data_IF_356189329061
#
_entry.id   IF_356189329061
#
_cell.length_a   1.000
_cell.length_b   1.000
_cell.length_c   1.000
_cell.angle_alpha   90.00
_cell.angle_beta   90.00
_cell.angle_gamma   90.00
#
_symmetry.space_group_name_H-M   'P 1'
#
loop_
_entity.id
_entity.type
_entity.pdbx_description
1 polymer ?
#
# COMPACT_ATOMS: atom_id res chain seq x y z
N UNK A 1 7.73 29.71 -31.35
CA UNK A 1 6.41 29.68 -31.00
C UNK A 1 5.64 28.47 -31.28
N UNK A 2 6.95 27.30 -32.25
CA UNK A 2 6.32 25.80 -31.72
C UNK A 2 6.12 24.96 -30.66
N UNK A 3 7.44 25.32 -29.78
CA UNK A 3 7.31 24.62 -28.41
C UNK A 3 6.45 24.78 -27.43
N UNK A 4 5.85 26.03 -27.66
CA UNK A 4 4.48 26.01 -26.52
C UNK A 4 2.94 25.33 -27.09
N UNK A 5 3.37 25.29 -28.16
CA UNK A 5 2.01 24.64 -28.61
C UNK A 5 2.09 23.05 -28.46
N UNK A 6 2.86 22.85 -28.50
CA UNK A 6 3.31 21.13 -28.21
C UNK A 6 2.92 20.76 -26.96
N UNK A 7 3.67 21.94 -25.84
CA UNK A 7 3.31 21.57 -24.35
C UNK A 7 2.16 21.89 -23.86
N UNK A 8 1.27 22.76 -24.52
CA UNK A 8 -0.52 22.95 -23.91
C UNK A 8 -1.38 22.03 -24.55
N UNK A 9 -0.82 21.07 -25.56
CA UNK A 9 -1.47 20.41 -26.44
C UNK A 9 -0.86 18.85 -25.36
N UNK A 10 0.17 18.51 -25.39
CA UNK A 10 0.13 17.39 -24.12
C UNK A 10 0.10 17.89 -22.53
N UNK A 11 -0.09 18.82 -22.59
CA UNK A 11 -1.39 19.29 -20.80
C UNK A 11 -2.25 19.11 -20.76
N UNK A 12 -3.03 19.48 -22.11
CA UNK A 12 -4.83 19.30 -22.09
C UNK A 12 -4.87 17.92 -22.45
N UNK A 13 -4.31 17.14 -23.21
CA UNK A 13 -4.23 15.81 -23.12
C UNK A 13 -4.11 15.03 -21.66
N UNK A 14 -3.21 15.47 -20.85
CA UNK A 14 -3.01 14.37 -19.90
C UNK A 14 -4.24 15.02 -19.05
N UNK A 15 -4.58 16.30 -19.01
CA UNK A 15 -5.10 16.77 -17.82
C UNK A 15 -6.92 15.92 -18.43
N UNK A 16 -7.09 15.92 -19.69
CA UNK A 16 -8.58 14.51 -20.00
C UNK A 16 -8.36 13.69 -19.87
N UNK A 17 -7.62 12.99 -20.11
CA UNK A 17 -7.06 11.44 -19.14
C UNK A 17 -7.36 11.38 -17.91
N UNK A 18 -6.91 12.40 -17.05
CA UNK A 18 -7.36 12.28 -16.06
C UNK A 18 -8.74 12.58 -15.20
N UNK A 19 -9.21 13.98 -15.96
CA UNK A 19 -10.68 13.81 -15.91
C UNK A 19 -11.28 12.71 -16.06
N UNK A 20 -11.14 11.89 -16.89
CA UNK A 20 -11.71 10.69 -17.38
C UNK A 20 -12.01 9.46 -16.37
N UNK A 21 -10.65 9.51 -16.11
CA UNK A 21 -9.84 8.36 -15.09
C UNK A 21 -10.80 9.12 -13.43
N UNK A 22 -10.72 10.01 -13.13
CA UNK A 22 -11.54 10.51 -12.03
C UNK A 22 -12.50 10.08 -12.17
N UNK A 23 -13.68 10.12 -12.98
CA UNK A 23 -15.11 10.37 -13.50
C UNK A 23 -15.08 8.40 -13.42
N UNK A 24 -14.30 7.67 -14.09
CA UNK A 24 -14.22 6.47 -13.86
C UNK A 24 -14.25 5.79 -12.64
N UNK A 25 -13.13 6.47 -11.62
CA UNK A 25 -13.07 6.15 -10.31
C UNK A 25 -14.59 6.24 -9.43
N UNK A 26 -15.03 7.57 -9.52
CA UNK A 26 -16.13 8.36 -8.83
C UNK A 26 -17.06 7.54 -9.23
N UNK A 27 -17.76 6.99 -10.41
CA UNK A 27 -18.53 5.62 -10.87
C UNK A 27 -18.66 4.55 -9.91
N UNK A 28 -17.33 4.01 -9.91
CA UNK A 28 -16.99 3.49 -9.30
C UNK A 28 -17.45 2.85 -8.06
N UNK A 29 -16.69 3.88 -7.51
CA UNK A 29 -17.27 4.07 -5.95
C UNK A 29 -18.29 4.08 -5.61
N UNK A 30 -19.24 4.63 -6.82
CA UNK A 30 -21.08 4.57 -6.20
C UNK A 30 -21.26 3.41 -6.23
N UNK A 31 -21.33 2.73 -7.02
CA UNK A 31 -21.58 1.19 -6.88
C UNK A 31 -20.71 0.02 -6.64
N UNK A 32 -19.84 0.60 -6.30
CA UNK A 32 -19.22 -0.59 -5.17
C UNK A 32 -18.68 -0.03 -3.67
N UNK A 33 -19.08 0.96 -3.36
CA UNK A 33 -19.07 0.94 -1.54
C UNK A 33 -20.04 0.11 -0.89
N UNK A 34 -19.05 -0.41 0.00
CA UNK A 34 -19.64 -1.03 0.34
C UNK A 34 -21.12 -0.49 1.59
N UNK A 35 -22.28 -1.72 1.68
CA UNK A 35 -23.28 -1.06 2.90
C UNK A 35 -22.70 -1.24 4.53
N UNK A 36 -22.84 -0.92 5.52
CA UNK A 36 -22.67 -0.42 6.50
C UNK A 36 -22.16 -1.60 6.81
N UNK A 37 -21.27 -2.36 7.78
CA UNK A 37 -20.63 -3.97 7.94
C UNK A 37 -21.67 -4.18 9.19
N UNK A 38 -22.07 -3.48 9.69
CA UNK A 38 -22.55 -3.29 11.13
C UNK A 38 -21.42 -3.01 12.68
N UNK A 39 -20.35 -2.86 12.01
CA UNK A 39 -19.59 -2.33 12.73
C UNK A 39 -18.94 -0.41 12.29
N UNK A 40 -17.98 -0.20 13.51
CA UNK A 40 -17.56 0.94 13.35
C UNK A 40 -15.73 0.88 12.43
N UNK A 41 -16.23 0.99 11.27
CA UNK A 41 -14.82 1.13 10.30
C UNK A 41 -14.16 1.75 10.72
N UNK A 42 -12.37 1.28 10.75
CA UNK A 42 -11.21 2.45 11.08
C UNK A 42 -11.05 3.34 9.75
N UNK A 43 -10.64 4.57 10.79
CA UNK A 43 -9.79 5.81 10.06
C UNK A 43 -8.44 5.30 9.84
N UNK A 44 -7.41 4.37 10.23
CA UNK A 44 -6.72 4.28 10.01
C UNK A 44 -6.03 2.92 10.58
N UNK A 45 -4.79 2.38 9.94
CA UNK A 45 -4.73 0.81 10.29
C UNK A 45 -4.19 0.18 11.37
N UNK A 46 -3.87 1.69 12.48
CA UNK A 46 -3.67 1.23 13.34
C UNK A 46 -4.80 0.92 14.56
N UNK A 47 -6.17 1.06 13.81
CA UNK A 47 -7.01 1.11 14.57
C UNK A 47 -8.08 -0.77 14.59
N UNK A 48 -7.50 -1.29 13.49
CA UNK A 48 -7.44 -2.76 12.99
C UNK A 48 -7.34 -3.59 13.96
N UNK A 49 -8.58 -3.64 14.92
CA UNK A 49 -8.22 -4.79 16.30
C UNK A 49 -8.91 -5.76 16.48
N UNK A 50 -9.77 -6.16 14.90
CA UNK A 50 -9.84 -7.60 15.12
C UNK A 50 -10.14 -8.38 13.93
N UNK A 51 -10.19 -9.55 13.75
CA UNK A 51 -9.84 -10.63 12.31
C UNK A 51 -11.18 -10.36 12.05
N UNK A 52 -12.38 -9.79 11.93
CA UNK A 52 -13.55 -9.55 11.36
C UNK A 52 -13.16 -8.34 10.38
N UNK A 53 -12.73 -7.21 11.37
CA UNK A 53 -12.39 -6.09 10.42
C UNK A 53 -11.42 -6.17 9.53
N UNK A 54 -10.32 -6.70 10.38
CA UNK A 54 -9.34 -6.75 9.11
C UNK A 54 -9.97 -7.94 7.50
N UNK A 55 -10.59 -8.72 7.85
CA UNK A 55 -11.32 -9.67 6.98
C UNK A 55 -12.06 -9.05 6.42
N UNK A 56 -12.77 -7.89 6.17
CA UNK A 56 -13.44 -6.70 5.77
C UNK A 56 -12.94 -5.83 5.21
N UNK A 57 -11.70 -5.70 5.67
CA UNK A 57 -10.94 -4.84 4.93
C UNK A 57 -10.07 -5.20 4.14
N UNK A 58 -9.56 -6.64 4.29
CA UNK A 58 -9.01 -7.55 3.36
C UNK A 58 -9.68 -7.88 1.89
N UNK A 59 -10.99 -8.63 2.06
CA UNK A 59 -12.53 -7.78 0.68
C UNK A 59 -12.06 -6.54 -0.22
N UNK A 60 -12.07 -5.44 0.82
CA UNK A 60 -12.36 -4.42 0.56
C UNK A 60 -11.08 -4.03 -0.54
N UNK A 61 -9.88 -4.44 0.30
CA UNK A 61 -8.82 -4.13 -0.71
C UNK A 61 -8.65 -4.79 -1.87
N UNK A 62 -8.69 -6.04 -1.78
CA UNK A 62 -9.03 -6.88 -3.00
C UNK A 62 -9.55 -6.81 -3.56
N UNK A 63 -11.04 -6.16 -3.69
CA UNK A 63 -11.78 -5.47 -4.03
C UNK A 63 -11.14 -4.11 -5.19
N UNK A 64 -10.99 -3.28 -4.28
CA UNK A 64 -9.85 -1.92 -4.99
C UNK A 64 -8.85 -2.64 -6.54
N UNK A 65 -8.04 -3.65 -5.73
CA UNK A 65 -6.92 -4.25 -6.11
C UNK A 65 -7.33 -4.54 -7.56
N UNK A 66 -8.04 -5.38 -8.18
CA UNK A 66 -9.04 -6.27 -8.73
C UNK A 66 -9.45 -5.53 -9.93
N UNK A 67 -10.10 -4.53 -9.19
CA UNK A 67 -10.79 -2.85 -10.32
C UNK A 67 -9.69 -1.89 -10.74
N UNK A 68 -8.47 -2.62 -10.88
CA UNK A 68 -7.12 -1.11 -11.24
C UNK A 68 -7.39 -0.04 -10.25
N UNK A 69 -7.82 0.14 -9.17
CA UNK A 69 -7.66 1.18 -9.06
C UNK A 69 -6.61 1.31 -7.92
N UNK A 70 -6.12 0.36 -7.17
CA UNK A 70 -4.82 -0.24 -6.28
C UNK A 70 -3.35 0.02 -7.25
N UNK A 71 -2.45 -0.08 -6.55
CA UNK A 71 -1.14 -0.64 -7.34
C UNK A 71 -0.51 0.64 -8.68
N UNK A 72 -1.18 1.64 -8.79
CA UNK A 72 -1.39 2.22 -10.25
C UNK A 72 0.23 2.31 -10.77
N UNK A 73 0.95 2.93 -9.88
CA UNK A 73 2.15 2.72 -10.25
C UNK A 73 3.38 1.95 -10.22
N UNK A 74 2.90 0.63 -10.04
CA UNK A 74 3.72 -1.01 -9.71
C UNK A 74 3.89 -1.13 -11.09
N UNK A 75 5.01 -2.38 -11.26
CA UNK A 75 4.87 -2.52 -12.62
C UNK A 75 3.69 -3.99 -12.55
N UNK A 76 3.17 -4.20 -14.01
CA UNK A 76 2.07 -4.76 -14.39
C UNK A 76 2.56 -6.15 -14.57
N UNK A 77 3.61 -6.59 -13.93
CA UNK A 77 4.16 -8.25 -14.27
C UNK A 77 3.86 -8.43 -12.65
N UNK A 78 3.77 -7.44 -11.90
CA UNK A 78 3.57 -7.86 -10.22
C UNK A 78 2.30 -6.76 -9.72
N UNK A 79 1.69 -7.24 -10.36
CA UNK A 79 0.23 -6.38 -10.44
C UNK A 79 -0.41 -5.39 -10.09
N UNK A 80 0.82 -4.60 -10.82
CA UNK A 80 0.20 -2.94 -10.63
C UNK A 80 -0.63 -2.81 -12.03
N UNK A 81 -0.89 -1.56 -12.20
CA UNK A 81 -1.10 -1.17 -13.73
C UNK A 81 -0.24 -0.31 -14.50
N UNK A 82 1.35 -0.04 -14.21
CA UNK A 82 2.10 0.38 -14.57
C UNK A 82 1.98 1.83 -14.97
N UNK A 83 0.78 2.79 -14.48
CA UNK A 83 0.46 3.84 -14.70
C UNK A 83 1.85 5.04 -13.83
N UNK A 84 1.31 6.35 -14.07
CA UNK A 84 1.98 7.38 -13.53
C UNK A 84 1.34 7.61 -11.82
N UNK A 85 1.97 7.75 -10.80
CA UNK A 85 1.59 7.98 -10.02
C UNK A 85 0.47 9.07 -9.53
N UNK A 86 0.34 9.77 -10.22
CA UNK A 86 -1.02 10.45 -10.57
C UNK A 86 -2.10 10.18 -10.65
N UNK A 87 -2.54 8.77 -11.50
CA UNK A 87 -3.60 8.00 -10.74
C UNK A 87 -3.92 7.69 -9.77
N UNK A 88 -2.85 7.13 -8.99
CA UNK A 88 -2.97 6.76 -8.18
C UNK A 88 -3.51 7.66 -7.11
N UNK A 89 -3.10 9.22 -6.99
CA UNK A 89 -3.50 10.22 -6.21
C UNK A 89 -4.39 10.40 -6.74
N UNK A 90 -5.44 10.59 -7.55
CA UNK A 90 -6.47 10.77 -8.28
C UNK A 90 -7.46 9.44 -7.71
N UNK A 91 -7.41 8.47 -7.47
CA UNK A 91 -7.94 7.33 -6.91
C UNK A 91 -8.21 7.64 -5.25
N UNK A 92 -6.98 7.64 -4.65
CA UNK A 92 -6.82 8.46 -3.27
C UNK A 92 -7.59 9.43 -2.52
N UNK A 93 -7.91 10.18 -3.35
CA UNK A 93 -8.67 11.72 -3.19
C UNK A 93 -10.12 11.30 -3.52
N UNK A 94 -10.69 10.54 -4.85
CA UNK A 94 -11.99 10.39 -4.62
C UNK A 94 -12.59 9.37 -3.54
N UNK A 95 -11.49 7.94 -3.34
CA UNK A 95 -11.80 7.23 -2.27
C UNK A 95 -11.93 7.89 -1.14
N UNK A 96 -11.07 9.08 -0.73
CA UNK A 96 -11.14 9.89 1.12
C UNK A 96 -12.19 11.03 0.71
N UNK A 97 -12.84 11.21 -0.43
CA UNK A 97 -13.55 12.39 -0.25
C UNK A 97 -15.26 11.59 -0.02
N UNK A 98 -15.19 9.75 -0.48
CA UNK A 98 -16.15 9.48 -0.54
C UNK A 98 -16.41 8.76 0.78
N UNK A 99 -15.17 8.45 1.36
CA UNK A 99 -15.46 7.73 2.68
C UNK A 99 -15.48 6.39 2.56
N UNK A 100 -14.67 5.76 2.04
CA UNK A 100 -15.05 4.66 1.68
C UNK A 100 -14.05 4.01 2.66
N UNK A 101 -13.99 2.54 2.37
CA UNK A 101 -12.86 1.52 3.68
C UNK A 101 -11.32 2.32 3.32
N UNK A 102 -10.79 1.92 3.86
CA UNK A 102 -8.92 2.45 3.91
C UNK A 102 -8.62 0.67 3.31
N UNK A 103 -7.64 0.79 2.29
CA UNK A 103 -7.00 -0.30 1.91
C UNK A 103 -5.85 0.06 3.23
N UNK A 104 -5.73 -1.48 3.81
CA UNK A 104 -4.96 -1.39 5.57
C UNK A 104 -3.66 -1.64 5.54
N UNK A 105 -3.10 -2.15 4.23
CA UNK A 105 -1.91 -2.74 4.42
C UNK A 105 -1.27 -1.84 3.88
N UNK A 106 -0.80 -1.21 4.73
CA UNK A 106 -0.46 0.44 4.22
C UNK A 106 1.14 0.39 4.57
N UNK A 107 1.48 -0.69 5.51
CA UNK A 107 3.12 -0.62 5.57
C UNK A 107 3.74 -1.36 4.58
N UNK A 108 2.78 -2.47 3.57
CA UNK A 108 3.25 -3.16 2.72
C UNK A 108 3.19 -2.20 1.06
N UNK A 109 1.93 -1.54 1.22
CA UNK A 109 1.65 -0.58 -0.07
C UNK A 109 2.56 0.51 0.05
N UNK A 110 2.90 1.48 0.75
CA UNK A 110 3.82 2.62 1.25
C UNK A 110 5.18 2.49 1.28
N UNK A 111 5.88 0.99 1.98
CA UNK A 111 7.14 1.35 2.07
C UNK A 111 7.46 -0.39 1.78
N UNK A 112 7.04 -1.34 1.90
CA UNK A 112 8.21 -2.46 1.86
C UNK A 112 7.59 -2.60 0.07
N UNK A 113 6.18 -2.60 -0.14
CA UNK A 113 6.57 -2.87 -1.83
C UNK A 113 7.03 -2.09 -2.82
N UNK A 114 7.25 -0.70 -2.45
CA UNK A 114 8.20 0.58 -2.90
C UNK A 114 9.89 0.01 -2.93
N UNK A 115 10.32 -0.06 -1.76
CA UNK A 115 11.44 -0.67 -1.33
C UNK A 115 11.93 -1.69 -2.51
N UNK A 116 10.80 -3.01 -2.13
CA UNK A 116 11.38 -4.46 -3.25
C UNK A 116 11.50 -4.12 -4.46
N UNK A 117 10.25 -2.91 -4.98
CA UNK A 117 10.30 -2.62 -6.31
C UNK A 117 11.74 -1.93 -7.11
N UNK A 118 11.98 -1.17 -5.97
CA UNK A 118 13.51 -0.32 -6.72
C UNK A 118 14.64 -1.36 -6.33
N UNK A 119 14.69 -2.76 -5.19
CA UNK A 119 16.12 -2.70 -4.13
C UNK A 119 15.93 -4.61 -4.36
N UNK A 120 14.85 -4.78 -4.65
CA UNK A 120 14.86 -6.47 -4.79
C UNK A 120 15.14 -6.96 -5.67
N UNK A 121 15.58 -8.58 -5.65
CA UNK A 121 15.84 -9.29 -6.64
C UNK A 121 13.80 -9.53 -7.11
N UNK A 122 14.66 -10.52 -8.51
CA UNK A 122 13.25 -10.87 -9.07
C UNK A 122 12.64 -11.56 -8.50
N UNK A 123 13.22 -12.54 -7.89
CA UNK A 123 12.51 -13.42 -6.82
C UNK A 123 11.78 -12.96 -5.73
N UNK A 124 11.83 -11.72 -5.48
CA UNK A 124 11.69 -11.26 -3.53
C UNK A 124 10.16 -10.37 -4.51
N UNK A 125 10.51 -9.47 -5.63
CA UNK A 125 9.34 -8.73 -6.53
C UNK A 125 8.33 -9.98 -6.61
N UNK A 126 8.52 -11.09 -7.63
CA UNK A 126 7.42 -12.03 -7.62
C UNK A 126 6.98 -12.48 -6.64
N UNK A 127 7.37 -13.08 -5.37
CA UNK A 127 6.91 -13.58 -4.12
C UNK A 127 6.07 -12.99 -3.46
N UNK A 128 6.29 -11.08 -3.64
CA UNK A 128 5.88 -10.32 -2.50
C UNK A 128 4.94 -9.38 -2.76
N UNK A 129 5.69 -8.93 -4.33
CA UNK A 129 4.20 -7.41 -5.05
C UNK A 129 3.05 -7.74 -4.52
N UNK A 130 2.37 -8.81 -5.18
CA UNK A 130 1.03 -8.81 -6.15
C UNK A 130 0.45 -9.13 -4.01
N UNK A 131 0.69 -10.08 -2.94
CA UNK A 131 0.20 -10.20 -1.54
C UNK A 131 0.05 -8.83 -1.28
N UNK A 132 1.24 -8.33 -1.11
CA UNK A 132 0.79 -6.92 -0.91
C UNK A 132 -0.02 -6.01 -1.49
N UNK A 133 -0.38 -5.60 -2.68
CA UNK A 133 -1.54 -5.24 -3.70
C UNK A 133 -3.08 -6.11 -2.97
N UNK A 134 -3.39 -7.36 -3.06
CA UNK A 134 -4.27 -7.83 -2.72
C UNK A 134 -4.29 -7.68 -1.07
N UNK A 135 -3.47 -7.51 -0.39
CA UNK A 135 -4.31 -7.75 0.88
C UNK A 135 -3.77 -9.21 1.11
N UNK A 136 -3.41 -10.41 0.55
CA UNK A 136 -2.93 -11.69 0.96
C UNK A 136 -1.76 -11.64 1.94
N UNK A 137 -0.69 -10.74 1.67
CA UNK A 137 0.18 -10.75 3.08
C UNK A 137 0.84 -9.20 3.30
N UNK A 138 0.44 -9.33 4.72
CA UNK A 138 0.22 -8.25 5.36
C UNK A 138 1.56 -8.07 5.99
N UNK A 139 1.91 -6.61 5.93
CA UNK A 139 3.29 -6.23 6.29
C UNK A 139 3.31 -5.36 7.45
N UNK A 140 3.97 -5.64 8.68
CA UNK A 140 4.14 -4.65 9.78
C UNK A 140 5.90 -4.47 9.70
N UNK A 141 5.93 -2.74 10.53
CA UNK A 141 7.26 -2.53 10.58
C UNK A 141 7.79 -2.13 12.18
N UNK A 142 8.88 -3.42 12.39
CA UNK A 142 9.64 -3.64 13.59
C UNK A 142 10.58 -2.30 13.82
N UNK A 143 10.72 -1.40 13.96
CA UNK A 143 11.47 -0.31 14.06
C UNK A 143 11.94 -0.30 15.81
N UNK A 144 10.97 -0.07 16.51
CA UNK A 144 10.70 0.59 17.92
C UNK A 144 11.68 -0.59 18.68
N UNK A 145 12.45 -0.46 19.90
CA UNK A 145 12.72 -1.55 21.11
C UNK A 145 12.39 -0.66 22.25
N UNK A 146 12.31 -1.67 23.08
CA UNK A 146 11.77 -1.45 24.67
C UNK A 146 12.43 -0.18 25.09
N UNK A 147 14.03 0.49 24.78
CA UNK A 147 14.52 1.00 25.15
C UNK A 147 14.79 2.38 24.52
N UNK A 148 14.52 1.99 23.08
CA UNK A 148 14.99 3.19 21.88
C UNK A 148 13.73 3.50 21.42
N UNK A 149 12.71 4.01 21.16
CA UNK A 149 11.97 4.33 20.14
C UNK A 149 12.29 5.65 19.29
N UNK A 150 12.46 7.31 19.45
CA UNK A 150 12.85 7.82 18.79
C UNK A 150 13.82 8.28 18.60
N UNK A 151 15.12 7.39 19.31
CA UNK A 151 16.32 7.29 18.88
C UNK A 151 16.72 6.31 18.33
N UNK A 152 16.64 5.87 16.93
CA UNK A 152 17.13 4.79 16.13
C UNK A 152 18.16 4.79 15.60
N UNK A 153 19.44 5.73 15.98
CA UNK A 153 20.45 5.73 16.25
C UNK A 153 20.98 4.59 17.47
N UNK A 154 20.29 4.71 18.29
CA UNK A 154 20.85 3.56 19.80
C UNK A 154 20.14 1.85 19.54
N UNK A 155 19.79 1.99 18.49
CA UNK A 155 18.69 0.65 18.07
C UNK A 155 20.06 -0.56 18.21
N UNK A 156 19.32 -1.82 19.66
CA UNK A 156 20.25 -3.18 19.68
C UNK A 156 20.23 -4.03 18.99
N UNK A 157 19.00 -4.33 18.33
CA UNK A 157 18.61 -5.66 17.22
C UNK A 157 20.12 -5.81 16.63
N UNK A 158 20.21 -6.91 16.35
CA UNK A 158 21.22 -7.31 15.34
C UNK A 158 21.30 -8.75 14.60
N UNK A 159 21.33 -8.16 13.09
CA UNK A 159 21.62 -9.21 11.76
C UNK A 159 22.91 -9.80 11.88
N UNK A 160 22.84 -10.99 12.32
CA UNK A 160 24.48 -11.60 12.31
C UNK A 160 24.61 -12.47 10.90
N UNK A 161 24.98 -12.27 10.09
CA UNK A 161 25.19 -13.26 8.88
C UNK A 161 25.77 -14.60 9.35
N UNK A 162 25.29 -15.84 8.74
CA UNK A 162 25.39 -17.50 9.00
C UNK A 162 25.16 -17.96 7.68
N UNK A 163 26.51 -18.02 7.14
CA UNK A 163 26.12 -18.76 5.19
C UNK A 163 25.07 -17.87 4.77
N UNK A 164 24.05 -17.91 4.25
CA UNK A 164 22.99 -17.68 3.31
C UNK A 164 22.10 -17.12 4.25
N UNK A 165 21.82 -16.92 5.42
CA UNK A 165 21.16 -16.88 6.16
C UNK A 165 21.29 -15.35 6.89
N UNK A 166 20.83 -14.87 7.96
CA UNK A 166 20.77 -14.28 9.00
C UNK A 166 20.33 -14.40 10.31
N UNK A 167 20.82 -14.53 11.41
CA UNK A 167 20.49 -14.73 13.21
C UNK A 167 20.23 -13.26 13.20
N UNK A 168 18.71 -13.20 13.70
CA UNK A 168 18.40 -12.07 14.53
C UNK A 168 18.57 -11.98 15.70
N UNK A 169 19.10 -11.03 16.32
CA UNK A 169 18.76 -11.23 17.91
C UNK A 169 18.59 -9.51 18.35
N UNK A 170 17.50 -9.56 18.85
CA UNK A 170 16.57 -8.29 19.25
C UNK A 170 15.30 -8.26 19.74
N UNK A 171 14.88 -7.39 20.30
CA UNK A 171 13.34 -7.24 21.19
C UNK A 171 12.55 -6.00 20.16
N UNK A 172 11.45 -5.90 19.43
CA UNK A 172 11.13 -4.94 18.71
C UNK A 172 9.58 -4.89 19.57
N UNK A 173 8.64 -3.75 19.66
CA UNK A 173 7.39 -3.03 20.21
C UNK A 173 6.59 -1.89 19.67
N UNK A 174 5.52 -1.83 19.80
CA UNK A 174 4.71 -1.25 18.99
C UNK A 174 4.44 -1.43 17.95
N UNK A 175 4.62 -2.64 17.30
CA UNK A 175 4.67 -3.32 15.98
C UNK A 175 3.31 -3.34 15.54
N UNK A 176 2.55 -1.76 15.19
CA UNK A 176 1.13 -2.14 14.71
C UNK A 176 0.91 -2.91 13.15
N UNK A 177 -0.43 -3.82 13.60
CA UNK A 177 -0.94 -4.94 12.76
C UNK A 177 0.33 -6.09 12.84
N UNK A 178 1.57 -5.81 14.21
CA UNK A 178 2.16 -7.57 14.31
C UNK A 178 1.58 -8.34 14.47
N UNK A 179 0.51 -8.33 15.00
CA UNK A 179 -0.58 -9.86 15.32
C UNK A 179 -1.03 -10.35 13.91
N UNK A 180 -1.06 -9.66 13.19
CA UNK A 180 -2.06 -10.26 11.98
C UNK A 180 -0.74 -10.16 10.99
N UNK A 181 0.51 -9.54 10.80
CA UNK A 181 1.27 -9.74 10.03
C UNK A 181 2.11 -10.76 9.31
N UNK A 182 2.39 -11.47 8.36
CA UNK A 182 3.45 -12.37 7.27
C UNK A 182 4.89 -11.91 7.33
N UNK A 183 4.49 -10.95 7.05
CA UNK A 183 6.22 -10.42 7.34
C UNK A 183 6.55 -8.91 7.67
N UNK A 184 7.63 -8.61 8.04
CA UNK A 184 7.97 -7.52 8.98
C UNK A 184 9.43 -6.57 8.00
N UNK A 185 8.87 -5.69 7.89
CA UNK A 185 10.27 -4.85 7.58
C UNK A 185 11.34 -4.62 8.89
N UNK A 186 12.38 -4.87 9.20
CA UNK A 186 13.28 -4.69 10.27
C UNK A 186 14.63 -3.71 10.11
#
# INVERSE_FOLDING_TARGET
MSNNIHQELNSNVEDAEQSDFRKGVVDWIKHNNPKDPGFLLPQTFMEVGSEQVLDFLREWQYKVWSSGYLGMAWPREYGGQGMSRQFQQIADEEMKKARVPICFNVIGLGWAGPLIIDTGSDFEKQTYLKGILTGDDIWCQGFSEPNHGSDLGSIQTRAERDGDEYIINGSKIWTTMGNFAKYMIL
#
